data_IF_925871915506
#
_entry.id   IF_925871915506
#
_cell.length_a   1.000
_cell.length_b   1.000
_cell.length_c   1.000
_cell.angle_alpha   90.00
_cell.angle_beta   90.00
_cell.angle_gamma   90.00
#
_symmetry.space_group_name_H-M   'P 1'
#
loop_
_entity.id
_entity.type
_entity.pdbx_description
1 polymer ?
#
# COMPACT_ATOMS: atom_id res chain seq x y z
N UNK A 1 -48.06 -27.34 -12.28
CA UNK A 1 -47.88 -27.99 -10.58
C UNK A 1 -46.32 -27.03 -9.84
N UNK A 2 -46.22 -26.72 -8.75
CA UNK A 2 -45.36 -25.82 -8.13
C UNK A 2 -44.03 -25.63 -8.18
N UNK A 3 -43.18 -24.78 -8.90
CA UNK A 3 -41.65 -24.57 -7.73
C UNK A 3 -41.52 -22.86 -7.65
N UNK A 4 -41.82 -22.07 -7.44
CA UNK A 4 -40.95 -20.78 -7.24
C UNK A 4 -39.51 -21.48 -6.43
N UNK A 5 -38.57 -21.16 -7.00
CA UNK A 5 -37.59 -20.86 -5.92
C UNK A 5 -37.30 -19.33 -6.20
N UNK A 6 -38.20 -18.81 -5.18
CA UNK A 6 -37.71 -17.47 -5.00
C UNK A 6 -35.63 -17.00 -4.01
N UNK A 7 -35.51 -16.23 -3.36
CA UNK A 7 -34.14 -15.34 -3.65
C UNK A 7 -33.24 -15.66 -3.00
N UNK A 8 -32.14 -16.19 -3.61
CA UNK A 8 -31.21 -16.29 -2.77
C UNK A 8 -30.34 -15.22 -2.59
N UNK A 9 -30.93 -14.41 -1.93
CA UNK A 9 -30.30 -13.37 -0.94
C UNK A 9 -29.33 -13.74 0.30
N UNK A 10 -28.06 -13.84 -0.47
CA UNK A 10 -27.04 -13.99 0.80
C UNK A 10 -26.48 -12.68 0.73
N UNK A 11 -26.74 -12.39 2.20
CA UNK A 11 -25.85 -11.37 2.90
C UNK A 11 -24.36 -11.02 2.42
N UNK A 12 -24.20 -10.20 1.48
CA UNK A 12 -23.22 -9.75 1.45
C UNK A 12 -22.52 -8.62 2.29
N UNK A 13 -21.52 -9.50 3.04
CA UNK A 13 -20.94 -9.22 4.30
C UNK A 13 -19.77 -8.46 3.58
N UNK A 14 -19.76 -7.47 3.71
CA UNK A 14 -19.21 -6.77 3.15
C UNK A 14 -17.54 -6.91 3.07
N UNK A 15 -17.05 -7.84 1.69
CA UNK A 15 -15.86 -8.58 1.64
C UNK A 15 -14.53 -7.67 2.46
N UNK A 16 -13.90 -8.25 3.27
CA UNK A 16 -12.82 -7.33 4.14
C UNK A 16 -11.71 -7.50 3.23
N UNK A 17 -11.62 -6.63 2.58
CA UNK A 17 -10.40 -5.83 2.19
C UNK A 17 -9.39 -6.32 3.02
N UNK A 18 -7.91 -6.96 2.90
CA UNK A 18 -6.98 -7.26 3.16
C UNK A 18 -6.02 -6.14 3.14
N UNK A 19 -5.59 -5.31 4.76
CA UNK A 19 -4.38 -4.23 5.08
C UNK A 19 -3.18 -5.21 5.40
N UNK A 20 -2.38 -4.82 5.22
CA UNK A 20 -1.16 -5.21 5.52
C UNK A 20 -0.31 -3.86 6.17
N UNK A 21 0.42 -4.02 7.42
CA UNK A 21 1.33 -2.83 7.64
C UNK A 21 2.68 -3.50 7.91
N UNK A 22 3.23 -3.27 6.73
CA UNK A 22 4.69 -3.17 7.57
C UNK A 22 5.15 -2.28 7.87
N UNK A 23 6.59 -3.42 9.01
CA UNK A 23 6.96 -2.57 9.91
C UNK A 23 7.96 -1.34 9.50
N UNK A 24 7.85 -0.23 9.35
CA UNK A 24 9.01 0.74 8.74
C UNK A 24 8.89 0.67 7.52
N UNK A 25 7.79 0.25 6.83
CA UNK A 25 7.80 -0.01 5.18
C UNK A 25 5.71 0.78 4.70
N UNK A 26 5.45 0.04 3.75
CA UNK A 26 4.54 0.78 3.31
C UNK A 26 2.93 -0.34 3.93
N UNK A 27 1.83 0.67 3.69
CA UNK A 27 0.62 -0.31 3.49
C UNK A 27 0.69 -0.92 2.68
N UNK A 28 0.19 -2.60 2.89
CA UNK A 28 0.03 -2.83 1.38
C UNK A 28 -1.22 -3.10 1.54
N UNK A 29 -2.42 -2.77 0.61
CA UNK A 29 -3.60 -2.54 0.02
C UNK A 29 -3.90 -3.53 -1.22
N UNK A 30 -5.43 -4.76 -0.77
CA UNK A 30 -5.99 -5.19 -2.57
C UNK A 30 -6.32 -4.53 -2.77
N UNK A 31 -6.43 -4.24 -4.16
CA UNK A 31 -6.85 -2.96 -5.05
C UNK A 31 -8.21 -4.33 -5.68
N UNK A 32 -8.97 -3.67 -6.97
CA UNK A 32 -8.45 -2.23 -6.93
C UNK A 32 -8.98 -0.99 -6.03
N UNK A 33 -7.73 -0.04 -5.62
CA UNK A 33 -8.48 0.88 -4.80
C UNK A 33 -8.29 2.48 -5.05
N UNK A 34 -9.44 3.46 -4.45
CA UNK A 34 -9.49 4.75 -5.09
C UNK A 34 -9.17 4.84 -3.59
N UNK A 35 -8.25 6.35 -3.79
CA UNK A 35 -7.32 7.06 -2.59
C UNK A 35 -7.86 8.57 -2.48
N UNK A 36 -7.70 8.90 -1.16
CA UNK A 36 -8.25 10.13 -1.06
C UNK A 36 -6.76 10.96 -0.30
N UNK A 37 -6.07 11.90 -1.17
CA UNK A 37 -5.07 12.51 -0.38
C UNK A 37 -5.41 13.89 0.54
N UNK A 38 -4.67 14.43 1.92
CA UNK A 38 -5.10 15.34 2.12
C UNK A 38 -5.12 16.71 1.56
N UNK A 39 -4.66 16.60 0.34
CA UNK A 39 -5.04 17.73 -0.79
C UNK A 39 -5.91 17.82 -1.70
N UNK A 40 -6.62 17.12 -1.47
CA UNK A 40 -7.95 16.86 -2.15
C UNK A 40 -8.37 16.03 -3.41
N UNK A 41 -6.86 15.65 -3.50
CA UNK A 41 -6.66 14.73 -4.53
C UNK A 41 -6.96 13.21 -4.93
N UNK A 42 -8.13 12.87 -5.59
CA UNK A 42 -8.47 11.54 -5.45
C UNK A 42 -7.32 11.03 -6.48
N UNK A 43 -6.91 9.43 -6.51
CA UNK A 43 -5.98 8.47 -6.95
C UNK A 43 -6.60 7.31 -6.94
N UNK A 44 -6.49 6.43 -8.23
CA UNK A 44 -7.20 5.64 -8.40
C UNK A 44 -5.87 4.35 -9.38
N UNK A 45 -6.02 3.22 -8.44
CA UNK A 45 -5.52 2.10 -8.90
C UNK A 45 -6.40 0.92 -9.28
N UNK A 46 -6.19 0.19 -9.84
CA UNK A 46 -6.66 -0.57 -10.74
C UNK A 46 -5.47 -1.97 -10.24
N UNK A 47 -4.28 -1.75 -9.39
CA UNK A 47 -3.37 -3.49 -9.01
C UNK A 47 -4.08 -3.84 -8.07
N UNK A 48 -3.93 -5.41 -8.37
CA UNK A 48 -4.31 -6.36 -7.02
C UNK A 48 -3.58 -5.54 -6.09
N UNK A 49 -3.06 -5.46 -5.65
CA UNK A 49 -2.36 -5.16 -4.78
C UNK A 49 -1.25 -3.30 -5.03
N UNK A 50 -1.93 -2.94 -4.08
CA UNK A 50 -1.11 -1.09 -4.10
C UNK A 50 -0.45 -0.89 -2.66
N UNK A 51 1.00 -0.42 -2.51
CA UNK A 51 1.81 -0.35 -1.14
C UNK A 51 1.42 1.43 -1.75
N UNK A 52 1.26 2.21 -0.17
CA UNK A 52 0.70 3.10 0.43
C UNK A 52 1.39 3.50 1.28
N UNK A 53 2.37 4.84 1.15
CA UNK A 53 3.21 5.79 1.57
C UNK A 53 2.74 6.18 2.84
N UNK A 54 2.73 5.48 3.95
CA UNK A 54 3.42 6.23 5.83
C UNK A 54 4.04 6.95 5.55
N UNK A 55 5.37 7.33 5.29
CA UNK A 55 6.40 8.16 5.31
C UNK A 55 6.52 9.35 5.09
N UNK A 56 5.62 9.86 4.29
CA UNK A 56 5.36 11.23 3.51
C UNK A 56 6.87 11.29 2.82
N UNK A 57 7.59 10.28 2.78
CA UNK A 57 8.88 11.11 1.49
C UNK A 57 8.81 10.18 0.29
N UNK A 58 8.06 9.84 -0.24
CA UNK A 58 7.50 9.61 -1.58
C UNK A 58 7.82 10.72 -2.84
N UNK A 59 8.13 10.34 -3.86
CA UNK A 59 8.20 11.79 -4.70
C UNK A 59 6.81 10.96 -5.29
N UNK A 60 6.20 10.04 -5.51
CA UNK A 60 5.27 9.33 -5.65
C UNK A 60 4.13 9.55 -5.28
N UNK A 61 3.89 10.37 -4.05
CA UNK A 61 3.15 9.92 -2.98
C UNK A 61 1.28 10.20 -3.85
N UNK A 62 0.79 8.94 -3.46
CA UNK A 62 0.17 8.25 -1.98
C UNK A 62 1.29 7.15 -2.22
N UNK A 63 1.71 6.92 -3.62
CA UNK A 63 2.25 5.74 -3.47
C UNK A 63 3.84 5.59 -3.09
N UNK A 64 3.68 4.34 -2.45
CA UNK A 64 5.43 3.86 -2.20
C UNK A 64 6.65 3.78 -3.51
N UNK A 65 7.39 4.61 -3.24
CA UNK A 65 8.75 4.23 -4.00
C UNK A 65 9.93 4.27 -3.20
N UNK A 66 9.96 3.33 -2.20
CA UNK A 66 11.31 2.53 -1.45
C UNK A 66 12.07 3.89 -0.76
N UNK A 67 11.50 5.19 -0.69
CA UNK A 67 12.13 6.50 0.24
C UNK A 67 12.08 6.11 1.68
N UNK A 68 11.12 4.89 1.85
CA UNK A 68 11.54 4.92 3.71
C UNK A 68 12.52 4.43 4.11
N UNK A 69 12.94 3.80 3.30
CA UNK A 69 14.64 2.81 3.59
C UNK A 69 15.26 4.26 3.88
N UNK A 70 16.21 3.56 5.06
CA UNK A 70 17.35 4.66 5.49
C UNK A 70 18.35 4.65 4.78
N UNK A 71 18.43 5.43 3.90
CA UNK A 71 19.86 5.30 3.13
C UNK A 71 21.55 5.16 4.41
N UNK A 72 21.93 4.16 4.55
CA UNK A 72 22.90 3.44 5.18
C UNK A 72 24.09 4.09 4.44
N UNK A 73 24.70 5.24 4.77
CA UNK A 73 25.86 6.21 3.96
C UNK A 73 26.58 4.77 4.19
N UNK A 74 27.50 3.85 3.06
CA UNK A 74 28.78 2.80 3.51
C UNK A 74 29.58 4.38 3.51
N UNK A 75 29.94 4.72 4.59
CA UNK A 75 31.58 5.34 5.05
C UNK A 75 32.30 4.12 5.92
N UNK A 76 32.41 3.09 4.67
CA UNK A 76 33.68 2.90 4.81
C UNK A 76 34.56 2.62 3.12
N UNK A 77 35.44 3.71 3.39
CA UNK A 77 36.51 4.00 2.43
C UNK A 77 37.46 5.84 2.96
N UNK A 78 37.76 5.10 3.88
CA UNK A 78 38.97 6.33 4.52
C UNK A 78 40.04 5.06 5.29
N UNK A 79 40.77 4.82 4.69
CA UNK A 79 41.83 3.63 4.94
C UNK A 79 42.85 3.84 6.27
N UNK A 80 43.38 3.00 7.08
CA UNK A 80 44.44 3.58 8.44
C UNK A 80 45.31 3.40 7.35
N UNK A 81 45.96 4.54 7.15
CA UNK A 81 47.47 4.98 6.37
C UNK A 81 48.50 4.35 7.61
N UNK A 82 49.22 3.47 7.40
CA UNK A 82 50.27 2.71 8.25
C UNK A 82 51.76 3.83 7.74
N UNK A 83 52.46 3.96 9.06
CA UNK A 83 53.49 4.00 9.91
C UNK A 83 53.88 4.57 11.37
#
# INVERSE_FOLDING_TARGET
MPTASSPGGERGGRERRRVVIEQGGPVLVEGPVEIETPDGETVVSDRFMVALCVCRRSRRYPFCDTSHRKRVRSQDQGSPDRD
#
